data_IF_733743669015
#
_entry.id   IF_733743669015
#
_cell.length_a   1.000
_cell.length_b   1.000
_cell.length_c   1.000
_cell.angle_alpha   90.00
_cell.angle_beta   90.00
_cell.angle_gamma   90.00
#
_symmetry.space_group_name_H-M   'P 1'
#
loop_
_entity.id
_entity.type
_entity.pdbx_description
1 polymer ?
#
# COMPACT_ATOMS: atom_id res chain seq x y z
N UNK A 1 -11.84 8.65 8.60
CA UNK A 1 -11.98 10.05 7.71
C UNK A 1 -11.29 11.20 8.32
N UNK A 2 -11.19 10.93 9.64
CA UNK A 2 -10.29 12.34 10.17
C UNK A 2 -8.82 12.34 10.03
N UNK A 3 -7.92 11.04 10.32
CA UNK A 3 -6.85 10.82 9.32
C UNK A 3 -6.54 11.18 8.15
N UNK A 4 -7.04 10.79 7.55
CA UNK A 4 -6.81 10.69 5.92
C UNK A 4 -7.23 12.73 5.44
N UNK A 5 -7.88 12.95 6.52
CA UNK A 5 -7.95 14.58 6.40
C UNK A 5 -7.07 15.50 6.90
N UNK A 6 -6.38 14.93 7.79
CA UNK A 6 -4.92 15.38 8.33
C UNK A 6 -4.07 15.06 7.01
N UNK A 7 -3.73 14.25 6.63
CA UNK A 7 -2.60 14.16 5.80
C UNK A 7 -3.02 14.64 4.58
N UNK A 8 -4.60 15.00 4.11
CA UNK A 8 -4.28 15.69 2.90
C UNK A 8 -4.45 17.35 3.05
N UNK A 9 -4.36 18.05 4.46
CA UNK A 9 -4.49 18.76 4.75
C UNK A 9 -3.12 19.66 4.67
N UNK A 10 -2.47 18.70 5.54
CA UNK A 10 -0.96 19.43 6.08
C UNK A 10 0.31 18.84 5.18
N UNK A 11 -0.47 18.01 4.14
CA UNK A 11 0.65 17.09 3.02
C UNK A 11 1.75 17.01 3.89
N UNK A 12 1.47 16.19 4.54
CA UNK A 12 2.66 14.95 5.42
C UNK A 12 3.68 14.19 4.57
N UNK A 13 5.03 14.61 4.74
CA UNK A 13 5.63 13.22 3.83
C UNK A 13 5.48 11.84 4.30
N UNK A 14 4.69 11.51 2.71
CA UNK A 14 4.78 10.05 3.22
C UNK A 14 6.03 9.21 2.77
N UNK A 15 7.14 9.09 3.10
CA UNK A 15 7.93 8.57 3.13
C UNK A 15 7.85 7.98 4.62
N UNK A 16 7.91 8.69 5.43
CA UNK A 16 7.75 8.44 6.84
C UNK A 16 6.67 7.10 7.33
N UNK A 17 5.79 6.97 6.36
CA UNK A 17 5.00 6.01 6.24
C UNK A 17 5.30 4.49 5.94
N UNK A 18 6.47 4.37 4.99
CA UNK A 18 6.85 3.25 4.51
C UNK A 18 7.24 2.14 5.01
N UNK A 19 7.89 2.93 6.45
CA UNK A 19 8.45 2.40 7.58
C UNK A 19 7.42 1.20 8.15
N UNK A 20 8.24 0.30 8.21
CA UNK A 20 7.49 -0.68 9.68
C UNK A 20 8.21 -0.57 10.93
N UNK A 21 7.25 0.76 11.13
CA UNK A 21 7.20 0.86 12.77
C UNK A 21 6.01 0.87 12.95
N UNK A 22 5.95 -0.78 13.81
CA UNK A 22 4.97 -1.82 13.06
C UNK A 22 4.09 -1.14 15.22
N UNK A 23 4.06 -0.42 15.61
CA UNK A 23 3.83 0.09 16.74
C UNK A 23 3.14 1.34 17.04
N UNK A 24 3.24 2.41 16.06
CA UNK A 24 3.17 4.05 15.82
C UNK A 24 1.86 3.98 15.47
N UNK A 25 0.67 4.29 16.26
CA UNK A 25 -0.63 4.67 15.51
C UNK A 25 -0.64 5.63 14.65
N UNK A 26 0.24 6.85 15.42
CA UNK A 26 0.84 7.83 14.36
C UNK A 26 1.44 7.55 13.48
N UNK A 27 1.68 6.77 12.86
CA UNK A 27 2.47 6.17 11.83
C UNK A 27 1.74 4.63 10.53
N UNK A 28 0.45 5.20 10.97
CA UNK A 28 -1.21 4.27 9.95
C UNK A 28 -1.16 5.01 8.86
N UNK A 29 -1.39 4.94 8.03
CA UNK A 29 -2.37 5.01 6.44
C UNK A 29 -3.42 4.59 6.67
N UNK A 30 -4.36 5.51 6.30
CA UNK A 30 -6.00 4.93 5.78
C UNK A 30 -6.43 3.86 5.24
N UNK A 31 -7.20 2.64 5.56
CA UNK A 31 -7.16 1.41 4.59
C UNK A 31 -8.73 1.23 4.92
N UNK A 32 -9.52 1.25 4.16
CA UNK A 32 -11.39 0.57 4.39
C UNK A 32 -11.13 -0.33 3.35
N UNK A 33 -11.82 -1.60 2.93
CA UNK A 33 -12.47 -1.65 4.86
C UNK A 33 -11.61 -2.64 5.79
N UNK A 34 -11.44 -2.08 6.77
CA UNK A 34 -10.64 -2.18 8.33
C UNK A 34 -10.28 -3.88 7.92
N UNK A 35 -9.33 -4.28 7.91
CA UNK A 35 -8.86 -5.72 7.66
C UNK A 35 -7.87 -6.23 9.06
N UNK A 36 -8.44 -6.95 9.57
CA UNK A 36 -7.55 -7.76 11.25
C UNK A 36 -6.83 -8.46 10.66
N UNK A 37 -5.87 -7.85 9.95
CA UNK A 37 -4.20 -8.63 9.47
C UNK A 37 -2.98 -7.41 9.52
N UNK A 38 -1.82 -7.81 10.34
CA UNK A 38 -0.78 -7.35 9.94
C UNK A 38 -0.89 -6.37 8.46
N UNK A 39 0.08 -5.51 8.60
CA UNK A 39 0.47 -4.91 7.22
C UNK A 39 1.65 -4.20 7.52
N UNK A 40 2.69 -5.81 6.77
CA UNK A 40 3.72 -5.63 6.88
C UNK A 40 4.21 -4.55 5.69
N UNK A 41 4.18 -4.23 4.68
CA UNK A 41 4.04 -3.66 3.44
C UNK A 41 3.44 -2.38 3.17
N UNK A 42 4.29 -1.48 3.15
CA UNK A 42 3.42 -0.39 2.90
C UNK A 42 4.43 0.84 1.89
N UNK A 43 4.11 0.80 0.38
CA UNK A 43 5.59 0.75 -0.84
C UNK A 43 4.47 2.19 -1.60
N UNK A 44 5.40 2.70 -2.18
CA UNK A 44 5.09 3.74 -3.07
C UNK A 44 3.90 4.61 -2.44
N UNK A 45 3.95 5.34 -1.79
CA UNK A 45 2.66 6.33 -0.83
C UNK A 45 2.76 7.18 -2.02
N UNK A 46 1.72 8.00 -2.32
CA UNK A 46 1.57 9.19 -3.46
C UNK A 46 0.29 9.87 -2.88
N UNK A 47 0.46 11.22 -3.47
CA UNK A 47 -0.88 11.81 -3.22
C UNK A 47 -1.20 11.77 -4.54
N UNK A 48 -3.07 11.65 -4.63
CA UNK A 48 -3.61 11.74 -6.11
C UNK A 48 -4.54 13.18 -5.56
N UNK A 49 -4.58 13.81 -6.10
CA UNK A 49 -5.55 14.97 -6.52
C UNK A 49 -5.97 15.25 -7.97
N UNK A 50 -7.14 15.09 -8.08
CA UNK A 50 -7.98 15.24 -9.24
C UNK A 50 -9.26 16.40 -9.10
N UNK A 51 -10.00 16.91 -10.26
CA UNK A 51 -10.75 17.92 -10.01
C UNK A 51 -11.88 17.50 -8.85
N UNK A 52 -11.85 15.84 -9.47
CA UNK A 52 -12.77 15.04 -8.34
C UNK A 52 -12.49 14.51 -7.29
N UNK A 53 -11.37 14.24 -6.73
CA UNK A 53 -11.17 12.99 -5.75
C UNK A 53 -9.19 14.31 -5.17
N UNK A 54 -9.88 13.60 -4.19
CA UNK A 54 -8.10 14.21 -2.97
C UNK A 54 -8.18 12.97 -2.39
N UNK A 55 -6.92 12.27 -2.22
CA UNK A 55 -6.54 11.59 -1.59
C UNK A 55 -5.18 10.76 -1.77
N UNK A 56 -4.85 9.54 -1.01
CA UNK A 56 -3.48 9.00 -1.41
C UNK A 56 -3.40 7.54 -2.09
N UNK A 57 -2.60 6.98 -3.14
CA UNK A 57 -2.14 5.86 -3.28
C UNK A 57 -1.66 4.78 -2.71
N UNK A 58 -1.10 3.77 -2.28
CA UNK A 58 -0.13 3.34 -1.97
C UNK A 58 -0.37 1.60 -2.67
N UNK A 59 1.08 0.67 -2.37
CA UNK A 59 1.26 -0.36 -2.36
C UNK A 59 1.18 -1.10 -1.12
N UNK A 60 0.19 -2.24 -0.62
CA UNK A 60 0.12 -3.06 0.64
C UNK A 60 -0.15 -4.28 0.44
N UNK A 61 0.76 -5.01 1.80
CA UNK A 61 -0.12 -6.61 1.67
C UNK A 61 -0.85 -6.71 3.42
N UNK A 62 -1.35 -7.41 2.94
CA UNK A 62 -1.81 -7.70 4.65
C UNK A 62 -1.32 -9.32 4.85
N UNK A 63 -1.08 -9.62 5.85
CA UNK A 63 -1.24 -10.79 6.63
C UNK A 63 -1.57 -11.45 7.63
N UNK A 64 -1.66 -12.99 8.11
CA UNK A 64 -1.93 -13.29 9.77
C UNK A 64 -0.66 -13.90 9.98
N UNK A 65 0.03 -14.07 9.29
CA UNK A 65 1.34 -14.87 10.08
C UNK A 65 2.46 -14.12 9.25
N UNK A 66 3.39 -14.49 9.85
CA UNK A 66 4.81 -13.98 9.31
C UNK A 66 5.59 -15.16 8.70
N UNK A 67 4.99 -14.64 7.34
CA UNK A 67 6.12 -15.56 6.03
C UNK A 67 6.22 -14.80 4.51
N UNK A 68 6.88 -15.29 4.02
CA UNK A 68 7.65 -14.63 2.87
C UNK A 68 6.27 -14.14 2.37
N UNK A 69 6.12 -13.12 1.61
CA UNK A 69 5.32 -12.53 0.85
C UNK A 69 5.46 -13.12 -0.20
N UNK A 70 4.08 -13.65 -1.46
CA UNK A 70 4.34 -13.97 -3.12
C UNK A 70 3.41 -13.07 -3.70
N UNK A 71 3.82 -12.83 -4.97
CA UNK A 71 2.71 -12.38 -6.26
C UNK A 71 1.73 -12.10 -5.80
N UNK A 72 0.76 -12.77 -4.97
CA UNK A 72 -0.66 -12.72 -4.91
C UNK A 72 -0.99 -12.18 -3.61
N UNK A 73 -0.35 -11.53 -2.78
CA UNK A 73 -0.77 -10.56 -1.24
C UNK A 73 -0.81 -9.11 -1.98
N UNK A 74 -0.54 -9.05 -2.58
CA UNK A 74 0.03 -7.25 -2.92
C UNK A 74 -1.48 -6.35 -3.58
N UNK A 75 -1.94 -5.45 -3.06
CA UNK A 75 -2.88 -4.65 -3.19
C UNK A 75 -1.93 -3.34 -3.33
N UNK A 76 -3.02 -2.67 -4.53
CA UNK A 76 -2.71 -1.18 -4.59
C UNK A 76 -4.04 -0.68 -4.87
N UNK A 77 -4.27 0.17 -3.73
CA UNK A 77 -5.59 1.34 -2.99
C UNK A 77 -5.04 2.45 -3.25
N UNK A 78 -6.51 2.59 -3.22
CA UNK A 78 -6.65 4.25 -3.40
C UNK A 78 -7.63 4.50 -2.07
N UNK A 79 -7.24 5.83 -1.27
CA UNK A 79 -8.26 6.06 -0.04
C UNK A 79 -8.00 7.91 -0.15
N UNK A 80 -9.12 8.27 -0.23
CA UNK A 80 -9.55 9.37 -1.14
C UNK A 80 -11.28 9.95 -0.50
N UNK A 81 -11.34 11.28 -0.54
CA UNK A 81 -12.43 12.08 -0.68
C UNK A 81 -13.00 12.51 -2.11
N UNK A 82 -14.14 12.87 -2.03
CA UNK A 82 -14.75 13.70 -3.50
C UNK A 82 -13.92 14.92 -3.02
N UNK A 83 -13.92 15.67 -4.07
CA UNK A 83 -13.42 17.12 -4.21
C UNK A 83 -14.54 18.36 -3.20
N UNK A 84 -15.66 17.66 -3.19
CA UNK A 84 -16.65 18.21 -1.52
C UNK A 84 -16.47 17.87 -0.30
N UNK A 85 -15.41 17.22 -0.28
CA UNK A 85 -15.33 16.42 1.09
C UNK A 85 -16.35 15.05 1.61
N UNK A 86 -17.80 15.08 1.06
CA UNK A 86 -18.87 14.69 1.57
C UNK A 86 -18.77 13.24 1.60
N UNK A 87 -17.62 12.34 0.44
CA UNK A 87 -18.01 11.13 0.36
C UNK A 87 -16.35 10.70 0.42
N UNK A 88 -15.81 9.35 1.52
CA UNK A 88 -14.93 8.96 1.19
C UNK A 88 -15.11 7.80 0.16
N UNK A 89 -14.05 7.43 -0.68
CA UNK A 89 -13.68 6.55 -1.65
C UNK A 89 -12.70 5.49 -1.67
N UNK A 90 -12.94 4.74 -1.43
CA UNK A 90 -11.93 3.42 -1.26
C UNK A 90 -11.90 2.36 -2.54
N UNK A 91 -10.87 2.11 -3.14
CA UNK A 91 -10.36 1.31 -4.54
C UNK A 91 -9.45 0.60 -4.19
N UNK A 92 -9.45 -0.69 -4.06
CA UNK A 92 -8.04 -1.66 -3.84
C UNK A 92 -8.45 -2.70 -4.99
N UNK A 93 -7.06 -2.90 -5.74
CA UNK A 93 -6.88 -3.60 -6.56
C UNK A 93 -5.74 -4.86 -6.51
N UNK A 94 -6.21 -6.09 -6.81
CA UNK A 94 -4.59 -6.72 -6.62
C UNK A 94 -3.60 -6.48 -7.94
N UNK A 95 -2.68 -6.58 -7.72
CA UNK A 95 -1.81 -6.84 -8.12
C UNK A 95 -0.10 -7.44 -7.67
N UNK A 96 0.52 -7.69 -8.72
CA UNK A 96 1.49 -9.00 -9.12
C UNK A 96 2.58 -8.36 -9.19
N UNK A 97 3.86 -7.64 -8.34
CA UNK A 97 4.96 -7.51 -8.56
C UNK A 97 5.76 -8.56 -9.17
N UNK A 98 6.32 -8.50 -10.21
CA UNK A 98 7.02 -9.65 -10.56
C UNK A 98 8.83 -9.96 -10.15
N UNK A 99 9.14 -8.63 -9.43
CA UNK A 99 10.05 -8.67 -8.63
C UNK A 99 10.20 -9.93 -7.54
N UNK A 100 8.77 -10.15 -6.96
CA UNK A 100 8.47 -10.92 -5.45
C UNK A 100 8.03 -12.39 -5.98
N UNK A 101 8.71 -13.43 -5.21
CA UNK A 101 8.38 -14.58 -5.63
C UNK A 101 6.98 -15.22 -5.88
N UNK A 102 6.91 -16.33 -6.72
CA UNK A 102 5.32 -16.63 -6.91
C UNK A 102 4.71 -17.41 -5.75
N UNK A 103 6.06 -18.40 -5.08
CA UNK A 103 5.56 -19.12 -3.91
C UNK A 103 6.29 -18.93 -2.84
N UNK A 104 5.61 -19.32 -1.55
CA UNK A 104 6.95 -19.30 -0.74
C UNK A 104 8.27 -20.43 -0.92
N UNK A 105 8.95 -20.55 -0.49
CA UNK A 105 10.09 -21.16 -1.19
C UNK A 105 10.22 -22.65 -0.33
N UNK A 106 10.46 -23.93 -0.85
CA UNK A 106 9.79 -24.87 -0.36
C UNK A 106 10.81 -25.55 1.32
N UNK A 107 11.75 -25.01 1.09
CA UNK A 107 12.59 -25.11 2.55
C UNK A 107 12.67 -24.02 3.38
N UNK A 108 11.38 -23.29 3.88
CA UNK A 108 11.26 -22.32 4.34
C UNK A 108 11.44 -22.32 6.24
N UNK A 109 12.24 -21.77 6.59
CA UNK A 109 12.28 -21.74 8.29
C UNK A 109 11.55 -20.79 8.61
N UNK A 110 10.89 -20.88 9.62
CA UNK A 110 10.29 -19.68 10.40
C UNK A 110 10.96 -19.11 10.87
N UNK A 111 11.38 -19.67 11.98
CA UNK A 111 12.51 -19.95 12.95
C UNK A 111 13.79 -18.46 12.27
N UNK A 112 14.07 -18.89 11.93
CA UNK A 112 15.38 -18.03 10.68
C UNK A 112 14.53 -16.93 10.22
N UNK A 113 13.61 -16.85 9.67
CA UNK A 113 12.44 -15.80 9.16
C UNK A 113 12.29 -14.74 10.30
N UNK A 114 11.90 -14.84 11.46
CA UNK A 114 11.50 -14.59 12.60
C UNK A 114 12.48 -13.43 12.82
N UNK A 115 13.84 -13.98 13.16
CA UNK A 115 15.25 -13.20 13.22
C UNK A 115 15.18 -12.26 11.95
N UNK A 116 14.98 -12.57 10.63
CA UNK A 116 15.54 -11.57 9.68
C UNK A 116 14.20 -10.76 9.42
N UNK A 117 13.46 -10.56 9.47
CA UNK A 117 11.71 -10.29 9.41
C UNK A 117 11.65 -8.86 9.15
N UNK A 118 12.53 -8.01 10.06
CA UNK A 118 12.69 -6.44 9.88
C UNK A 118 13.50 -5.99 8.37
N UNK A 119 14.56 -7.02 8.22
CA UNK A 119 15.04 -6.55 7.17
C UNK A 119 14.55 -7.39 6.10
N UNK A 120 13.48 -7.76 5.67
CA UNK A 120 13.22 -8.54 4.87
C UNK A 120 11.99 -7.96 4.68
N UNK A 121 11.12 -7.13 5.48
CA UNK A 121 10.28 -5.71 4.85
C UNK A 121 10.59 -5.28 4.67
N UNK A 122 11.94 -3.97 5.03
CA UNK A 122 12.10 -3.11 4.64
C UNK A 122 13.53 -3.13 3.14
N UNK A 123 13.77 -4.54 3.13
CA UNK A 123 14.64 -4.92 1.69
C UNK A 123 13.40 -4.77 0.07
N UNK A 124 12.21 -5.56 0.69
CA UNK A 124 11.07 -5.91 0.56
C UNK A 124 10.45 -4.38 -0.30
N UNK A 125 10.00 -3.17 0.81
CA UNK A 125 9.64 -2.34 0.67
C UNK A 125 10.58 -1.47 -0.11
N UNK A 126 11.35 -1.59 -0.07
CA UNK A 126 12.69 -0.36 -0.72
C UNK A 126 12.58 -0.67 -2.18
N UNK A 127 12.52 -2.57 -2.54
CA UNK A 127 12.54 -3.13 -3.56
C UNK A 127 11.10 -2.30 -4.43
N UNK A 128 10.27 -2.88 -3.82
CA UNK A 128 8.62 -2.15 -4.39
C UNK A 128 8.87 -1.16 -4.77
N UNK A 129 9.43 0.05 -3.63
CA UNK A 129 9.65 1.31 -3.90
C UNK A 129 10.12 1.83 -5.44
N UNK A 130 11.50 1.16 -5.38
CA UNK A 130 12.16 1.60 -7.26
C UNK A 130 11.72 0.33 -8.37
N UNK A 131 10.70 -0.22 -8.31
CA UNK A 131 10.70 -1.09 -9.70
C UNK A 131 9.57 -0.49 -10.58
N UNK A 132 9.91 -0.81 -11.60
CA UNK A 132 9.10 0.28 -12.64
C UNK A 132 7.71 -0.36 -12.46
N UNK A 133 6.32 0.91 -12.83
CA UNK A 133 5.56 0.76 -13.17
C UNK A 133 5.21 -0.31 -13.80
N UNK A 134 5.37 -0.98 -14.76
CA UNK A 134 4.96 -2.24 -15.58
C UNK A 134 5.69 -3.67 -15.34
N UNK A 135 6.84 -3.35 -13.99
CA UNK A 135 6.91 -4.94 -13.34
C UNK A 135 5.86 -5.28 -12.57
N UNK A 136 4.42 -4.08 -12.19
CA UNK A 136 3.18 -4.72 -11.39
C UNK A 136 2.16 -5.25 -12.81
N UNK A 137 1.40 -6.36 -12.43
CA UNK A 137 0.50 -6.72 -13.45
C UNK A 137 -1.25 -6.99 -12.85
N UNK A 138 -2.09 -5.85 -12.69
CA UNK A 138 -1.73 -5.25 -13.81
C UNK A 138 -0.51 -3.86 -13.29
N UNK A 139 -0.29 -2.70 -14.10
CA UNK A 139 0.80 -2.22 -14.58
C UNK A 139 -0.04 -0.85 -13.72
N UNK A 140 0.77 -0.06 -12.67
CA UNK A 140 0.74 0.98 -11.74
C UNK A 140 -0.10 2.08 -12.77
N UNK A 141 0.21 2.60 -13.44
CA UNK A 141 0.52 3.94 -14.89
C UNK A 141 -1.10 3.30 -15.10
N UNK A 142 -1.97 1.88 -15.35
CA UNK A 142 -2.82 1.91 -15.58
C UNK A 142 -3.51 2.00 -14.46
N UNK A 143 -3.37 1.95 -13.54
CA UNK A 143 -4.14 2.09 -12.09
C UNK A 143 -4.52 3.64 -11.69
N UNK A 144 -3.38 4.32 -12.22
CA UNK A 144 -3.50 5.81 -11.71
C UNK A 144 -4.36 6.53 -12.92
N UNK A 145 -4.01 6.32 -13.94
CA UNK A 145 -4.79 6.46 -15.09
C UNK A 145 -6.70 6.25 -14.69
N UNK A 146 -6.55 5.53 -14.33
CA UNK A 146 -8.01 4.75 -13.86
C UNK A 146 -8.43 5.96 -12.86
N UNK A 147 -7.63 6.06 -11.64
CA UNK A 147 -7.92 7.22 -10.89
C UNK A 147 -8.41 8.81 -11.33
N UNK A 148 -7.55 8.91 -12.53
CA UNK A 148 -7.64 10.22 -12.94
C UNK A 148 -9.09 10.13 -13.64
N UNK A 149 -10.12 9.00 -14.55
CA UNK A 149 -10.87 8.94 -15.03
C UNK A 149 -12.31 9.14 -14.06
N UNK A 150 -11.96 8.61 -12.49
CA UNK A 150 -13.29 9.07 -11.97
C UNK A 150 -13.76 9.98 -11.78
N UNK A 151 -15.34 10.34 -12.00
CA UNK A 151 -16.25 11.27 -10.70
C UNK A 151 -16.62 10.73 -9.87
N UNK A 152 -17.11 11.48 -9.24
CA UNK A 152 -17.89 11.34 -7.96
C UNK A 152 -19.57 12.50 -8.12
N UNK A 153 -20.68 12.02 -8.12
CA UNK A 153 -21.29 12.65 -8.32
C UNK A 153 -22.01 13.95 -7.34
#
# INVERSE_FOLDING_TARGET
VTRLQSLLAERHDLNQFATMSANDPANMLPFLPVVAAGQPIRARVQYVSTANLNGITYLTAFQQAAEPLTQRDFLYTFQGLSADGATYVSAVFRVSPQSIPVEVPADFNYEEFLAELPAYVDQTTTQLGSDAPEAFTPSLDTLDTLFNSFATR
#
